data_IF_979356082153
#
_entry.id   IF_979356082153
#
_cell.length_a   1.000
_cell.length_b   1.000
_cell.length_c   1.000
_cell.angle_alpha   90.00
_cell.angle_beta   90.00
_cell.angle_gamma   90.00
#
_symmetry.space_group_name_H-M   'P 1'
#
loop_
_entity.id
_entity.type
_entity.pdbx_description
1 polymer ?
#
# COMPACT_ATOMS: atom_id res chain seq x y z
N UNK A 1 64.50 63.24 -30.25
CA UNK A 1 64.91 61.58 -30.15
C UNK A 1 63.80 61.80 -29.04
N UNK A 2 62.90 60.90 -29.46
CA UNK A 2 61.22 60.84 -28.83
C UNK A 2 61.54 59.58 -27.66
N UNK A 3 61.17 59.06 -26.99
CA UNK A 3 60.82 58.23 -25.55
C UNK A 3 59.74 57.69 -25.87
N UNK A 4 59.14 57.02 -26.33
CA UNK A 4 57.42 56.29 -26.02
C UNK A 4 57.24 55.63 -25.22
N UNK A 5 56.46 56.08 -23.87
CA UNK A 5 56.44 55.51 -22.76
C UNK A 5 54.56 54.47 -23.19
N UNK A 6 55.01 53.52 -23.03
CA UNK A 6 54.08 52.02 -23.02
C UNK A 6 53.48 52.21 -21.30
N UNK A 7 51.82 52.63 -21.23
CA UNK A 7 51.15 52.42 -20.56
C UNK A 7 50.60 51.50 -20.24
N UNK A 8 50.82 50.36 -19.27
CA UNK A 8 50.53 49.04 -19.47
C UNK A 8 49.52 49.36 -18.26
N UNK A 9 47.97 49.18 -18.83
CA UNK A 9 46.75 48.90 -18.09
C UNK A 9 46.85 47.47 -17.29
N UNK A 10 46.76 47.55 -16.05
CA UNK A 10 46.26 46.08 -15.55
C UNK A 10 44.57 46.13 -15.73
N UNK A 11 44.16 45.00 -16.14
CA UNK A 11 42.66 44.46 -16.18
C UNK A 11 42.60 43.99 -15.42
N UNK A 12 42.18 44.64 -14.22
CA UNK A 12 41.65 43.60 -13.17
C UNK A 12 40.28 42.81 -13.21
N UNK A 13 40.44 41.66 -13.65
CA UNK A 13 38.84 40.96 -13.87
C UNK A 13 38.57 40.41 -12.36
N UNK A 14 37.34 40.82 -12.32
CA UNK A 14 36.45 40.50 -11.17
C UNK A 14 35.37 39.30 -11.87
N UNK A 15 36.07 37.99 -11.59
CA UNK A 15 35.11 36.70 -12.43
C UNK A 15 33.66 37.23 -10.90
N UNK A 16 32.53 36.90 -11.12
CA UNK A 16 31.78 37.00 -10.34
C UNK A 16 31.46 35.71 -10.83
N UNK A 17 31.40 35.28 -9.68
CA UNK A 17 31.10 34.05 -9.43
C UNK A 17 29.49 34.07 -9.28
N UNK A 18 29.13 33.54 -10.31
CA UNK A 18 27.03 33.54 -10.52
C UNK A 18 26.86 32.11 -10.13
N UNK A 19 27.02 31.63 -8.51
CA UNK A 19 26.37 30.81 -8.10
C UNK A 19 24.63 30.85 -8.30
N UNK A 20 24.78 29.76 -9.33
CA UNK A 20 23.40 29.46 -9.51
C UNK A 20 23.05 28.44 -8.72
N UNK A 21 22.34 28.97 -7.94
CA UNK A 21 20.99 28.03 -7.29
C UNK A 21 20.83 27.05 -7.56
N UNK A 22 20.78 25.96 -8.62
CA UNK A 22 19.89 25.36 -9.75
C UNK A 22 18.72 25.22 -7.95
N UNK A 23 17.54 25.95 -8.08
CA UNK A 23 16.42 25.29 -6.90
C UNK A 23 15.92 24.67 -8.20
N UNK A 24 16.38 22.74 -7.31
CA UNK A 24 15.62 21.66 -8.90
C UNK A 24 14.13 21.94 -8.40
N UNK A 25 13.63 22.31 -9.62
CA UNK A 25 12.27 22.75 -9.84
C UNK A 25 11.91 21.00 -9.65
N UNK A 26 11.14 21.28 -8.21
CA UNK A 26 10.15 19.91 -8.02
C UNK A 26 9.24 19.93 -9.08
N UNK A 27 9.04 19.28 -9.99
CA UNK A 27 8.14 19.19 -10.83
C UNK A 27 6.97 18.93 -10.42
N UNK A 28 5.89 19.73 -10.15
CA UNK A 28 4.59 19.19 -9.71
C UNK A 28 4.29 17.77 -10.22
N UNK A 29 4.30 16.84 -9.83
CA UNK A 29 3.74 15.72 -10.95
C UNK A 29 2.46 15.77 -11.15
N UNK A 30 2.09 15.48 -12.82
CA UNK A 30 0.88 16.35 -13.13
C UNK A 30 -0.32 15.60 -12.68
N UNK A 31 -1.34 16.07 -12.63
CA UNK A 31 -2.57 15.39 -12.08
C UNK A 31 -2.95 13.89 -12.52
N UNK A 32 -2.47 13.21 -13.30
CA UNK A 32 -2.32 12.22 -13.85
C UNK A 32 -1.79 11.28 -13.35
N UNK A 33 -0.59 11.58 -12.57
CA UNK A 33 0.78 10.86 -12.11
C UNK A 33 -0.13 9.66 -11.33
N UNK A 34 -0.96 9.98 -10.02
CA UNK A 34 -1.88 8.61 -9.45
C UNK A 34 -1.89 7.73 -10.45
N UNK A 35 -2.92 8.32 -10.87
CA UNK A 35 -4.11 7.26 -12.18
C UNK A 35 -2.68 6.15 -12.65
N UNK A 36 -1.58 7.00 -13.41
CA UNK A 36 -0.44 5.84 -14.00
C UNK A 36 0.21 5.00 -13.37
N UNK A 37 0.33 5.82 -11.63
CA UNK A 37 1.09 4.76 -10.47
C UNK A 37 -0.31 3.73 -10.53
N UNK A 38 -1.95 3.86 -10.21
CA UNK A 38 -2.43 2.74 -9.97
C UNK A 38 -3.08 1.94 -11.15
N UNK A 39 -2.74 2.30 -12.46
CA UNK A 39 -2.73 1.13 -13.44
C UNK A 39 -1.70 0.69 -13.63
N UNK A 40 -0.26 1.09 -13.19
CA UNK A 40 0.76 0.23 -12.98
C UNK A 40 0.75 -0.90 -12.04
N UNK A 41 0.32 -0.41 -10.88
CA UNK A 41 -0.20 -1.50 -9.41
C UNK A 41 -0.83 -2.74 -9.96
N UNK A 42 -1.65 -2.37 -11.40
CA UNK A 42 -2.33 -3.67 -11.58
C UNK A 42 -3.56 -4.41 -10.77
N UNK A 43 -2.67 -5.43 -10.67
CA UNK A 43 -3.09 -7.10 -9.94
C UNK A 43 -2.13 -7.15 -9.24
N UNK A 44 -2.52 -7.75 -7.50
CA UNK A 44 -1.28 -7.83 -6.59
C UNK A 44 -1.88 -8.85 -5.51
N UNK A 45 -0.47 -8.87 -4.60
CA UNK A 45 -0.78 -9.62 -3.67
C UNK A 45 -0.77 -9.34 -1.96
N UNK A 46 -1.45 -9.78 -1.36
CA UNK A 46 -0.85 -9.14 0.42
C UNK A 46 0.26 -10.10 0.56
N UNK A 47 1.53 -9.79 1.00
CA UNK A 47 2.65 -10.65 1.36
C UNK A 47 3.27 -10.31 2.91
N UNK A 48 3.88 -11.65 3.48
CA UNK A 48 4.60 -11.00 4.66
C UNK A 48 4.06 -10.67 5.97
N UNK A 49 3.17 -10.53 6.42
CA UNK A 49 2.15 -10.00 7.01
C UNK A 49 2.32 -10.83 8.37
N UNK A 50 2.11 -11.90 8.37
CA UNK A 50 2.35 -12.85 9.24
C UNK A 50 3.52 -14.12 9.14
N UNK A 51 4.56 -13.48 8.40
CA UNK A 51 5.61 -14.22 8.08
C UNK A 51 7.13 -14.07 9.64
N UNK A 52 7.21 -15.08 9.95
CA UNK A 52 8.63 -15.20 10.95
C UNK A 52 9.73 -14.27 10.46
N UNK A 53 10.17 -14.08 9.30
CA UNK A 53 10.91 -13.33 8.73
C UNK A 53 11.67 -12.08 9.46
N UNK A 54 10.11 -11.33 9.42
CA UNK A 54 10.54 -10.53 10.36
C UNK A 54 11.44 -10.49 11.61
N UNK A 55 10.54 -11.34 12.74
CA UNK A 55 12.00 -11.91 13.82
C UNK A 55 13.02 -12.48 14.11
N UNK A 56 13.07 -13.62 12.78
CA UNK A 56 14.06 -14.58 12.45
C UNK A 56 13.80 -15.09 11.46
N UNK A 57 14.80 -14.65 10.34
CA UNK A 57 14.95 -15.06 8.78
C UNK A 57 15.25 -16.67 8.76
N UNK A 58 15.87 -17.06 9.52
CA UNK A 58 16.35 -18.59 9.73
C UNK A 58 14.71 -19.37 9.36
N UNK A 59 13.40 -18.49 10.03
CA UNK A 59 11.96 -19.41 9.90
C UNK A 59 11.46 -18.84 8.79
N UNK A 60 11.89 -18.40 8.11
CA UNK A 60 11.12 -17.04 6.73
C UNK A 60 10.48 -18.41 6.02
N UNK A 61 9.34 -18.16 5.90
CA UNK A 61 8.40 -19.28 4.51
C UNK A 61 8.86 -18.18 3.39
N UNK A 62 8.39 -17.39 3.14
CA UNK A 62 8.33 -15.70 2.29
C UNK A 62 9.65 -16.49 1.78
N UNK A 63 10.46 -16.67 -0.17
CA UNK A 63 11.74 -16.70 -0.04
C UNK A 63 11.89 -16.02 -1.26
N UNK A 64 13.11 -15.89 -1.31
CA UNK A 64 13.05 -15.01 -2.95
C UNK A 64 12.72 -15.65 -4.63
N UNK A 65 12.52 -16.72 -4.07
CA UNK A 65 11.42 -17.55 -5.23
C UNK A 65 10.17 -17.03 -5.35
N UNK A 66 9.02 -16.53 -4.84
CA UNK A 66 7.71 -16.65 -4.62
C UNK A 66 7.67 -14.99 -5.04
N UNK A 67 8.69 -14.15 -5.06
CA UNK A 67 8.38 -12.81 -6.04
C UNK A 67 8.60 -12.90 -7.41
N UNK A 68 9.65 -14.13 -7.56
CA UNK A 68 9.45 -14.08 -9.24
C UNK A 68 8.40 -15.03 -9.64
N UNK A 69 7.81 -15.95 -8.62
CA UNK A 69 6.81 -16.85 -9.13
C UNK A 69 5.49 -16.06 -9.07
N UNK A 70 4.84 -15.08 -8.14
CA UNK A 70 4.19 -14.18 -8.22
C UNK A 70 4.19 -13.07 -9.63
N UNK A 71 5.01 -12.92 -9.89
CA UNK A 71 5.92 -11.70 -11.10
C UNK A 71 5.03 -12.62 -12.19
N UNK A 72 5.45 -14.37 -12.42
CA UNK A 72 5.32 -15.06 -13.48
C UNK A 72 3.99 -15.88 -13.42
N UNK A 73 3.32 -15.51 -12.64
CA UNK A 73 2.11 -15.84 -12.26
C UNK A 73 0.98 -14.94 -13.02
N UNK A 74 1.43 -13.41 -13.05
CA UNK A 74 0.51 -12.42 -13.93
C UNK A 74 0.22 -11.22 -12.63
N UNK A 75 1.08 -11.38 -11.67
CA UNK A 75 1.15 -10.49 -10.65
C UNK A 75 1.71 -9.26 -10.88
N UNK A 76 1.05 -7.82 -10.78
CA UNK A 76 1.99 -6.63 -11.37
C UNK A 76 2.31 -6.09 -9.69
N UNK A 77 2.21 -6.21 -8.59
CA UNK A 77 2.52 -5.64 -7.48
C UNK A 77 2.38 -6.45 -5.91
N UNK A 78 3.14 -5.80 -5.21
CA UNK A 78 3.11 -6.83 -3.92
C UNK A 78 2.94 -5.65 -2.68
N UNK A 79 1.63 -6.25 -2.05
CA UNK A 79 1.82 -5.29 -0.62
C UNK A 79 2.33 -5.84 0.53
N UNK A 80 3.18 -5.31 0.64
CA UNK A 80 3.87 -5.39 1.86
C UNK A 80 3.24 -5.21 3.22
N UNK A 81 2.91 -6.17 4.23
CA UNK A 81 2.64 -5.91 5.46
C UNK A 81 3.72 -5.91 6.52
N UNK A 82 3.54 -4.82 7.53
CA UNK A 82 4.83 -4.59 8.04
C UNK A 82 3.86 -4.02 9.44
N UNK A 83 4.88 -4.75 10.71
CA UNK A 83 4.06 -4.32 11.82
C UNK A 83 5.36 -3.83 12.74
N UNK A 84 5.71 -2.32 12.25
CA UNK A 84 6.95 -1.51 12.61
C UNK A 84 7.25 -1.67 14.50
N UNK A 85 5.68 -1.42 15.16
CA UNK A 85 5.53 -0.73 16.23
C UNK A 85 6.60 -2.03 17.40
N UNK A 86 6.52 -3.00 16.50
CA UNK A 86 7.54 -4.56 17.54
C UNK A 86 8.99 -4.51 18.00
N UNK A 87 9.47 -3.71 16.69
CA UNK A 87 10.67 -3.57 16.39
C UNK A 87 11.10 -1.97 16.88
N UNK A 88 10.24 -1.22 17.78
CA UNK A 88 11.03 -0.19 18.37
C UNK A 88 11.18 -0.53 19.67
N UNK A 89 12.11 0.20 20.16
CA UNK A 89 12.29 0.46 21.75
C UNK A 89 11.76 1.56 22.75
N UNK A 90 10.86 1.07 23.63
CA UNK A 90 10.15 2.55 24.21
C UNK A 90 11.49 3.85 24.72
N UNK A 91 12.09 4.12 23.51
CA UNK A 91 12.80 5.38 23.35
C UNK A 91 12.24 6.70 22.87
N UNK A 92 12.55 7.75 23.36
CA UNK A 92 12.04 9.13 23.13
C UNK A 92 11.71 9.43 21.73
N UNK A 93 12.64 8.72 21.01
CA UNK A 93 12.50 8.33 19.22
C UNK A 93 11.94 7.66 18.94
N UNK A 94 11.39 6.46 19.64
CA UNK A 94 10.60 5.22 19.39
C UNK A 94 11.59 4.35 17.77
N UNK A 95 13.15 4.42 18.23
CA UNK A 95 14.35 3.95 17.28
C UNK A 95 13.95 2.61 16.96
N UNK A 96 13.53 2.50 15.41
CA UNK A 96 13.23 1.30 15.00
C UNK A 96 14.48 0.37 14.62
N UNK A 97 14.53 -1.27 15.44
CA UNK A 97 15.54 -2.00 15.50
C UNK A 97 16.33 -2.44 13.82
N UNK A 98 17.35 -1.97 13.40
CA UNK A 98 18.06 -2.49 11.96
C UNK A 98 17.01 -3.53 11.54
N UNK A 99 17.10 -4.76 11.98
CA UNK A 99 16.96 -5.89 11.50
C UNK A 99 15.84 -5.67 10.83
N UNK A 100 14.48 -4.81 11.16
CA UNK A 100 13.60 -4.57 10.74
C UNK A 100 13.81 -3.76 9.31
N UNK A 101 14.79 -3.14 9.12
CA UNK A 101 15.23 -2.61 8.19
C UNK A 101 15.58 -3.24 6.80
N UNK A 102 16.68 -4.34 7.60
CA UNK A 102 16.98 -5.43 6.44
C UNK A 102 16.02 -6.34 5.94
N UNK A 103 15.04 -6.88 6.71
CA UNK A 103 13.91 -7.32 6.52
C UNK A 103 12.97 -6.89 5.25
N UNK A 104 12.79 -5.31 5.36
CA UNK A 104 12.25 -4.73 4.26
C UNK A 104 12.70 -4.38 3.19
N UNK A 105 14.41 -3.84 3.31
CA UNK A 105 15.01 -3.74 2.32
C UNK A 105 15.31 -4.90 1.35
N UNK A 106 15.00 -6.21 1.93
CA UNK A 106 15.28 -7.59 0.88
C UNK A 106 13.47 -7.87 0.09
N UNK A 107 12.90 -7.62 1.09
CA UNK A 107 11.64 -7.93 0.39
C UNK A 107 11.36 -6.67 -0.80
N UNK A 108 12.02 -5.67 -0.78
CA UNK A 108 11.67 -4.27 -1.33
C UNK A 108 12.42 -4.78 -2.69
N UNK A 109 13.52 -5.09 -2.72
CA UNK A 109 14.56 -5.42 -3.45
C UNK A 109 14.37 -6.46 -4.36
N UNK A 110 13.95 -7.36 -3.80
CA UNK A 110 13.60 -8.57 -4.46
C UNK A 110 11.82 -8.34 -5.13
N UNK A 111 10.96 -7.92 -5.22
CA UNK A 111 10.01 -7.43 -5.20
C UNK A 111 10.31 -6.50 -6.75
N UNK A 112 11.17 -5.58 -6.68
CA UNK A 112 11.56 -4.57 -7.32
C UNK A 112 12.16 -5.28 -8.56
N UNK A 113 13.56 -6.47 -8.22
CA UNK A 113 14.44 -7.22 -9.27
C UNK A 113 13.26 -7.80 -10.07
N UNK A 114 12.36 -8.33 -9.75
CA UNK A 114 11.46 -8.66 -10.85
C UNK A 114 9.91 -8.41 -10.86
N UNK A 115 10.48 -6.52 -11.09
CA UNK A 115 9.73 -6.30 -11.57
C UNK A 115 8.20 -5.76 -11.37
N UNK A 116 7.72 -5.80 -9.78
CA UNK A 116 6.93 -6.17 -9.29
C UNK A 116 6.89 -4.49 -8.41
N UNK A 117 5.55 -3.74 -8.49
CA UNK A 117 5.67 -2.50 -7.69
C UNK A 117 5.51 -2.66 -6.13
N UNK A 118 5.53 -2.05 -5.51
CA UNK A 118 5.86 -2.03 -4.12
C UNK A 118 4.56 -1.17 -3.32
N UNK A 119 3.62 -1.49 -2.03
CA UNK A 119 3.01 -0.67 -1.43
C UNK A 119 3.51 -1.31 -0.27
N UNK A 120 4.55 -0.13 0.79
CA UNK A 120 4.72 -0.30 1.76
C UNK A 120 3.81 -0.49 2.46
N UNK A 121 3.10 -1.07 3.89
CA UNK A 121 2.20 -1.02 4.14
C UNK A 121 2.05 -0.77 5.58
N UNK A 122 1.94 0.02 6.64
CA UNK A 122 1.74 0.47 7.89
C UNK A 122 0.76 -0.60 8.78
N UNK A 123 0.45 -1.63 8.84
CA UNK A 123 0.18 -2.47 9.17
C UNK A 123 -0.32 -2.27 10.96
N UNK A 124 -0.45 -1.22 11.13
CA UNK A 124 -0.77 -1.32 12.69
C UNK A 124 -2.19 -1.12 13.27
N UNK A 125 -2.82 -1.64 12.57
CA UNK A 125 -4.77 -1.45 12.97
C UNK A 125 -4.97 -1.48 14.35
N UNK A 126 -4.36 -2.67 14.91
CA UNK A 126 -5.05 -3.16 15.86
C UNK A 126 -4.49 -1.90 17.16
N UNK A 127 -2.90 -1.82 17.19
CA UNK A 127 -2.40 -0.75 18.39
C UNK A 127 -3.06 0.62 18.15
N UNK A 128 -3.46 1.04 16.80
CA UNK A 128 -3.55 2.28 16.58
C UNK A 128 -5.02 2.31 16.96
N UNK A 129 -6.32 1.02 16.74
CA UNK A 129 -7.48 1.18 17.15
C UNK A 129 -7.86 1.46 18.66
N UNK A 130 -6.85 0.39 19.88
CA UNK A 130 -6.78 0.61 20.64
C UNK A 130 -6.17 1.77 21.53
N UNK A 131 -5.39 2.65 21.09
CA UNK A 131 -5.20 4.01 21.54
C UNK A 131 -4.62 4.74 20.58
N UNK A 132 -5.50 5.41 19.41
CA UNK A 132 -4.80 6.14 18.42
C UNK A 132 -4.11 7.54 19.10
N UNK A 133 -4.37 8.19 19.76
CA UNK A 133 -3.74 9.31 20.60
C UNK A 133 -2.70 9.04 20.84
N UNK A 134 -2.86 8.26 21.94
CA UNK A 134 -1.37 7.59 22.64
C UNK A 134 -0.18 7.11 21.42
N UNK A 135 -0.60 6.02 20.44
CA UNK A 135 0.16 5.84 19.70
C UNK A 135 0.64 6.80 18.62
N UNK A 136 0.00 8.23 18.30
CA UNK A 136 0.22 8.81 17.52
C UNK A 136 1.62 9.37 17.12
N UNK A 137 2.34 9.64 18.34
CA UNK A 137 3.85 10.30 18.15
C UNK A 137 4.63 9.40 17.92
N UNK A 138 4.31 7.80 18.57
CA UNK A 138 5.35 6.79 17.98
C UNK A 138 4.94 6.22 16.22
N UNK A 139 3.93 6.56 15.49
CA UNK A 139 3.47 6.42 14.42
C UNK A 139 4.40 7.69 13.60
N UNK A 140 4.52 8.50 14.10
CA UNK A 140 5.07 10.18 13.16
C UNK A 140 6.38 9.81 13.31
N UNK A 141 7.25 9.33 14.10
CA UNK A 141 8.70 8.97 14.07
C UNK A 141 9.06 7.97 13.55
N UNK A 142 8.13 6.89 13.49
CA UNK A 142 8.57 5.89 12.83
C UNK A 142 8.41 5.89 11.14
N UNK A 143 7.23 6.95 10.71
CA UNK A 143 6.81 6.85 9.31
C UNK A 143 8.22 8.76 9.07
N UNK A 144 8.93 9.19 9.74
CA UNK A 144 10.26 9.48 9.44
C UNK A 144 11.08 8.82 9.74
N UNK A 145 11.25 7.64 10.44
CA UNK A 145 12.60 7.11 9.71
C UNK A 145 12.38 5.49 8.77
N UNK A 146 10.98 5.22 7.96
CA UNK A 146 11.01 4.76 7.46
C UNK A 146 10.68 5.74 6.05
N UNK A 147 10.48 6.97 5.93
CA UNK A 147 10.27 7.88 4.71
C UNK A 147 12.02 7.98 4.32
N UNK A 148 12.85 8.55 5.55
CA UNK A 148 14.31 8.57 5.23
C UNK A 148 15.10 7.06 4.80
N UNK A 149 14.84 6.53 5.09
CA UNK A 149 15.41 5.45 4.94
C UNK A 149 15.06 4.63 3.51
N UNK A 150 13.86 5.01 3.05
CA UNK A 150 13.35 4.58 1.76
C UNK A 150 13.43 5.34 0.58
N UNK A 151 13.85 6.68 0.57
CA UNK A 151 13.89 7.95 -0.21
C UNK A 151 14.69 7.79 -1.40
N UNK A 152 15.53 6.95 -1.16
CA UNK A 152 16.56 6.57 -2.25
C UNK A 152 15.75 5.68 -3.41
N UNK A 153 14.81 4.27 -3.01
CA UNK A 153 14.22 3.78 -3.79
C UNK A 153 13.26 4.55 -4.79
N UNK A 154 13.06 3.59 -5.85
CA UNK A 154 12.31 4.34 -7.05
C UNK A 154 10.62 4.54 -6.76
N UNK A 155 10.35 5.38 -7.53
CA UNK A 155 8.26 5.51 -7.53
C UNK A 155 7.71 4.32 -7.42
N UNK A 156 8.43 3.09 -7.89
CA UNK A 156 7.34 1.95 -7.70
C UNK A 156 6.91 1.43 -6.56
N UNK A 157 7.73 2.22 -5.37
CA UNK A 157 7.67 1.70 -3.89
C UNK A 157 6.46 3.10 -3.65
N UNK A 158 5.66 2.66 -2.98
CA UNK A 158 4.52 3.12 -2.71
C UNK A 158 4.46 3.18 -1.00
N UNK A 159 3.79 4.37 -0.71
CA UNK A 159 3.66 4.21 1.42
C UNK A 159 2.48 4.49 1.32
N UNK A 160 1.60 3.37 2.00
CA UNK A 160 0.12 3.33 3.15
C UNK A 160 0.39 3.78 3.83
N UNK A 161 -0.11 4.77 4.78
CA UNK A 161 -0.05 5.34 6.04
C UNK A 161 -0.48 4.92 7.00
N UNK A 162 -1.67 4.18 7.50
CA UNK A 162 -2.20 2.82 8.26
C UNK A 162 -3.18 1.93 7.94
N UNK A 163 -2.55 0.91 7.77
CA UNK A 163 -4.08 -0.64 7.25
C UNK A 163 -4.73 -0.17 8.32
N UNK A 164 -6.23 0.19 7.40
CA UNK A 164 -7.53 0.23 8.58
C UNK A 164 -7.92 0.82 9.79
N UNK A 165 -7.76 2.02 9.70
CA UNK A 165 -7.93 3.31 10.32
C UNK A 165 -9.14 2.94 11.47
N UNK A 166 -9.52 2.08 12.70
CA UNK A 166 -10.80 2.31 13.35
C UNK A 166 -10.54 3.15 14.28
N UNK A 167 -11.01 4.31 14.37
CA UNK A 167 -11.07 5.33 15.23
C UNK A 167 -12.36 6.20 15.01
N UNK A 168 -12.42 7.28 15.07
CA UNK A 168 -13.33 8.55 15.03
C UNK A 168 -12.57 9.49 13.73
N UNK A 169 -13.26 9.74 12.49
CA UNK A 169 -12.96 10.68 11.01
C UNK A 169 -12.01 11.11 12.08
N UNK A 170 -12.68 12.51 12.30
CA UNK A 170 -12.01 13.47 13.22
C UNK A 170 -10.19 13.46 13.41
N UNK A 171 -10.03 12.18 14.41
CA UNK A 171 -8.83 11.42 14.91
C UNK A 171 -7.57 11.11 13.58
N UNK A 172 -8.46 10.07 13.03
CA UNK A 172 -7.68 9.54 11.72
C UNK A 172 -6.99 10.64 10.74
N UNK A 173 -8.37 11.81 10.30
CA UNK A 173 -8.07 13.30 9.65
C UNK A 173 -6.76 13.67 9.91
N UNK A 174 -6.60 14.25 11.05
CA UNK A 174 -5.67 14.91 11.72
C UNK A 174 -4.10 13.84 12.17
N UNK A 175 -4.30 12.77 11.94
CA UNK A 175 -3.34 12.01 12.51
C UNK A 175 -2.80 11.84 10.85
N UNK A 176 -3.55 11.78 9.75
CA UNK A 176 -2.66 11.24 8.16
C UNK A 176 -2.65 13.16 7.90
N UNK A 177 -2.86 13.96 8.13
CA UNK A 177 -2.77 15.39 7.81
C UNK A 177 -1.00 15.28 8.84
N UNK A 178 -0.81 15.28 9.63
CA UNK A 178 0.64 15.00 10.26
C UNK A 178 1.75 14.23 9.55
N UNK A 179 1.17 13.33 8.82
CA UNK A 179 1.90 12.07 8.62
C UNK A 179 2.52 12.52 7.06
N UNK A 180 1.74 13.16 6.01
CA UNK A 180 1.69 13.97 4.87
C UNK A 180 3.07 14.52 5.06
N UNK A 181 3.41 15.45 5.77
CA UNK A 181 4.32 16.40 5.86
C UNK A 181 5.62 15.87 6.20
N UNK A 182 5.70 14.75 6.87
CA UNK A 182 7.14 13.67 7.27
C UNK A 182 7.48 12.94 6.17
N UNK A 183 5.83 12.55 5.17
CA UNK A 183 7.05 11.57 4.02
C UNK A 183 6.89 12.71 3.17
N UNK A 184 6.26 13.74 2.65
CA UNK A 184 6.66 14.87 1.54
C UNK A 184 8.34 15.46 1.95
N UNK A 185 8.44 15.73 2.76
CA UNK A 185 10.15 15.82 3.48
C UNK A 185 10.73 15.32 2.95
N UNK A 186 11.02 13.98 2.91
CA UNK A 186 12.12 12.67 2.54
C UNK A 186 11.84 12.40 1.30
N UNK A 187 10.31 12.18 0.93
CA UNK A 187 9.72 11.38 -0.22
C UNK A 187 8.81 12.05 -1.26
N UNK A 188 8.98 13.69 -1.79
CA UNK A 188 8.31 14.52 -2.66
C UNK A 188 7.28 13.83 -3.77
N UNK A 189 8.03 12.92 -4.19
CA UNK A 189 7.12 12.99 -5.88
C UNK A 189 6.76 11.01 -5.27
N UNK A 190 7.02 10.90 -4.51
CA UNK A 190 6.25 9.32 -3.75
C UNK A 190 4.94 9.24 -3.78
N UNK A 191 4.24 8.10 -4.52
CA UNK A 191 2.81 8.02 -4.15
C UNK A 191 1.95 7.70 -3.26
N UNK A 192 1.65 8.14 -2.12
CA UNK A 192 0.94 8.01 -1.27
C UNK A 192 -0.65 7.21 -1.17
N UNK A 193 -0.96 6.05 -0.06
CA UNK A 193 -2.19 5.48 -0.02
C UNK A 193 -2.56 5.99 0.90
N UNK A 194 -3.87 6.26 0.76
CA UNK A 194 -4.59 6.98 1.78
C UNK A 194 -5.37 5.56 2.63
N UNK A 195 -5.82 5.87 3.66
CA UNK A 195 -6.82 4.56 4.08
C UNK A 195 -8.37 5.08 4.58
N UNK A 196 -9.07 4.86 4.24
CA UNK A 196 -10.27 5.15 4.95
C UNK A 196 -10.83 4.44 5.98
N UNK A 197 -11.38 5.37 7.02
CA UNK A 197 -11.68 4.59 8.93
C UNK A 197 -12.41 3.07 8.62
N UNK A 198 -12.79 3.08 9.56
CA UNK A 198 -13.36 1.70 10.50
C UNK A 198 -13.25 0.19 9.18
N UNK A 199 -12.10 -0.05 8.71
CA UNK A 199 -11.40 -1.09 8.11
C UNK A 199 -11.27 -0.46 6.37
N UNK A 200 -11.53 0.49 5.69
CA UNK A 200 -11.05 0.77 4.32
C UNK A 200 -12.65 0.69 3.90
N UNK A 201 -13.67 0.94 4.65
CA UNK A 201 -15.32 0.63 4.47
C UNK A 201 -15.78 1.76 3.89
N UNK A 202 -16.38 1.19 2.06
CA UNK A 202 -16.20 2.40 1.26
C UNK A 202 -17.71 3.48 1.70
N UNK A 203 -18.79 3.02 2.66
CA UNK A 203 -19.44 4.06 2.93
C UNK A 203 -19.09 5.38 4.03
N UNK A 204 -17.64 5.09 4.43
CA UNK A 204 -16.56 5.83 4.38
C UNK A 204 -15.85 6.61 4.16
N UNK A 205 -15.71 6.93 3.06
CA UNK A 205 -14.68 7.50 2.44
C UNK A 205 -15.32 9.12 2.26
N UNK A 206 -17.03 9.33 2.23
CA UNK A 206 -17.09 10.91 2.56
C UNK A 206 -16.75 11.31 3.52
N UNK A 207 -16.56 11.20 5.04
CA UNK A 207 -15.97 10.61 6.63
C UNK A 207 -13.94 11.21 5.71
N UNK A 208 -13.70 11.16 4.86
CA UNK A 208 -11.97 11.22 4.42
C UNK A 208 -12.13 12.90 4.06
N UNK A 209 -11.00 13.44 4.69
CA UNK A 209 -10.41 14.82 4.65
C UNK A 209 -9.19 14.27 3.60
N UNK A 210 -9.13 15.06 2.69
CA UNK A 210 -8.05 14.96 1.67
C UNK A 210 -6.88 15.98 1.78
N UNK A 211 -5.90 15.60 1.48
CA UNK A 211 -4.70 16.95 1.63
C UNK A 211 -4.36 18.25 0.72
N UNK A 212 -4.91 19.16 1.15
CA UNK A 212 -4.88 20.20 0.26
C UNK A 212 -3.44 20.38 -0.64
N UNK A 213 -3.35 20.79 -1.89
CA UNK A 213 -2.72 20.66 -3.19
C UNK A 213 -1.88 19.68 -3.25
N UNK A 214 -2.33 18.10 -3.01
CA UNK A 214 -1.41 17.11 -3.30
C UNK A 214 -2.45 16.16 -4.07
N UNK A 215 -1.98 15.76 -5.07
CA UNK A 215 -2.86 14.81 -6.21
C UNK A 215 -1.80 13.76 -6.41
N UNK A 216 -0.75 13.37 -5.81
CA UNK A 216 -0.11 11.88 -5.91
C UNK A 216 -0.34 11.18 -4.99
N UNK A 217 -1.93 10.71 -5.04
CA UNK A 217 -2.31 9.88 -4.20
C UNK A 217 -3.66 9.39 -4.61
N UNK A 218 -3.82 7.39 -4.21
CA UNK A 218 -4.12 6.56 -4.33
C UNK A 218 -5.13 6.17 -3.21
N UNK A 219 -6.50 6.57 -3.19
CA UNK A 219 -7.11 6.04 -2.07
C UNK A 219 -7.47 4.43 -1.83
N UNK A 220 -7.27 4.23 -0.95
CA UNK A 220 -7.74 2.21 -0.12
C UNK A 220 -8.72 1.80 -0.16
N UNK A 221 -9.65 1.25 -0.81
CA UNK A 221 -10.84 0.24 0.08
C UNK A 221 -10.65 -1.16 0.23
N UNK A 222 -11.36 -1.80 1.40
CA UNK A 222 -11.55 -2.92 1.66
C UNK A 222 -12.46 -3.64 1.11
N UNK A 223 -12.53 -4.51 0.78
CA UNK A 223 -13.94 -5.28 0.45
C UNK A 223 -14.34 -6.82 0.66
N UNK A 224 -14.82 -7.02 1.95
CA UNK A 224 -14.90 -8.28 2.33
C UNK A 224 -16.69 -8.95 2.01
N UNK A 225 -17.82 -8.03 1.45
CA UNK A 225 -19.37 -8.05 1.93
C UNK A 225 -19.62 -8.94 0.94
N UNK A 226 -20.34 -10.25 1.53
CA UNK A 226 -20.90 -10.57 2.39
C UNK A 226 -20.20 -11.30 3.51
N UNK A 227 -20.11 -10.48 4.64
CA UNK A 227 -18.62 -10.86 5.95
C UNK A 227 -18.93 -11.97 6.43
N UNK A 228 -19.98 -12.47 6.68
CA UNK A 228 -20.68 -13.99 6.92
C UNK A 228 -20.43 -15.11 6.03
N UNK A 229 -20.01 -14.69 4.94
CA UNK A 229 -19.25 -15.78 3.84
C UNK A 229 -18.06 -15.31 4.03
N UNK A 230 -17.45 -14.38 3.69
CA UNK A 230 -15.98 -14.11 3.62
C UNK A 230 -15.07 -14.76 4.59
N UNK A 231 -15.92 -14.44 6.19
CA UNK A 231 -15.42 -14.41 7.13
C UNK A 231 -16.18 -16.21 8.08
N UNK A 232 -16.85 -16.50 7.12
CA UNK A 232 -17.10 -17.70 7.86
C UNK A 232 -15.92 -18.81 8.68
N UNK A 233 -16.45 -19.27 9.51
CA UNK A 233 -15.08 -20.31 10.45
C UNK A 233 -14.03 -19.56 10.60
N UNK A 234 -13.62 -17.79 10.51
CA UNK A 234 -12.98 -17.27 10.91
C UNK A 234 -12.62 -16.76 12.65
N UNK A 235 -11.49 -17.92 13.20
CA UNK A 235 -11.38 -17.81 14.75
C UNK A 235 -10.88 -15.72 15.60
N UNK A 236 -10.71 -15.11 14.74
CA UNK A 236 -10.36 -13.69 14.79
C UNK A 236 -11.73 -13.07 14.47
N UNK A 237 -12.85 -13.70 14.05
CA UNK A 237 -14.00 -12.59 14.10
C UNK A 237 -15.13 -13.37 14.78
N UNK A 238 -15.47 -12.53 15.80
CA UNK A 238 -16.03 -13.07 17.00
C UNK A 238 -17.66 -13.38 16.75
N UNK A 239 -18.16 -12.88 15.38
CA UNK A 239 -19.38 -13.29 14.99
C UNK A 239 -19.60 -13.84 13.96
N UNK A 240 -18.61 -14.43 13.30
CA UNK A 240 -18.59 -15.28 12.56
C UNK A 240 -17.68 -16.84 13.05
N UNK A 241 -16.91 -16.90 13.62
CA UNK A 241 -15.91 -17.98 14.02
C UNK A 241 -17.00 -19.14 14.08
N UNK A 242 -18.05 -19.06 14.27
CA UNK A 242 -19.02 -20.47 14.77
C UNK A 242 -19.96 -20.64 13.31
N UNK A 243 -19.78 -19.90 12.23
CA UNK A 243 -20.35 -20.06 11.31
C UNK A 243 -19.85 -20.65 10.04
N UNK A 244 -20.38 -21.48 9.10
CA UNK A 244 -20.04 -22.67 8.01
C UNK A 244 -21.31 -23.06 7.39
N UNK A 245 -21.08 -22.87 6.16
CA UNK A 245 -21.90 -23.95 5.23
C UNK A 245 -22.86 -22.52 4.58
N UNK A 246 -21.92 -21.26 4.69
CA UNK A 246 -22.88 -20.11 3.53
C UNK A 246 -21.61 -20.09 2.50
N UNK A 247 -22.56 -20.09 1.05
CA UNK A 247 -22.18 -20.50 0.04
C UNK A 247 -22.44 -18.84 -0.68
N UNK A 248 -21.30 -18.34 -1.62
CA UNK A 248 -21.92 -17.61 -2.43
C UNK A 248 -21.81 -17.81 -4.05
N UNK A 249 -23.24 -17.85 -3.95
CA UNK A 249 -23.77 -17.78 -5.70
C UNK A 249 -24.13 -16.63 -6.51
N UNK A 250 -23.44 -16.49 -7.74
CA UNK A 250 -23.27 -15.79 -9.26
C UNK A 250 -25.40 -15.38 -9.23
N UNK A 251 -25.96 -15.17 -7.65
CA UNK A 251 -27.01 -14.55 -8.28
C UNK A 251 -27.40 -13.23 -8.63
N UNK A 252 -28.41 -12.50 -9.05
CA UNK A 252 -27.84 -11.35 -9.77
C UNK A 252 -28.36 -10.60 -9.19
N UNK A 253 -28.95 -11.06 -7.33
CA UNK A 253 -29.15 -9.88 -6.29
C UNK A 253 -27.92 -9.91 -5.71
N UNK A 254 -26.82 -10.76 -5.12
CA UNK A 254 -25.72 -10.96 -5.05
C UNK A 254 -24.56 -10.49 -5.73
N UNK A 255 -24.50 -10.21 -7.10
CA UNK A 255 -23.75 -9.55 -7.92
C UNK A 255 -24.69 -7.91 -7.85
N UNK A 256 -25.21 -7.41 -7.79
CA UNK A 256 -25.82 -6.32 -7.92
C UNK A 256 -25.19 -6.09 -6.53
N UNK A 257 -25.51 -6.33 -5.37
CA UNK A 257 -25.13 -5.58 -4.19
C UNK A 257 -23.41 -4.88 -4.58
N UNK A 258 -22.63 -5.66 -4.33
CA UNK A 258 -21.14 -5.33 -5.03
C UNK A 258 -21.30 -4.23 -5.84
N UNK A 259 -22.31 -4.49 -7.10
CA UNK A 259 -21.65 -3.30 -8.09
C UNK A 259 -22.31 -2.03 -7.31
N UNK A 260 -23.28 -2.27 -6.47
CA UNK A 260 -23.79 -0.63 -6.12
C UNK A 260 -22.90 -0.30 -5.00
N UNK A 261 -22.05 -1.03 -4.29
CA UNK A 261 -21.24 -0.62 -3.29
C UNK A 261 -19.87 0.14 -4.26
N UNK A 262 -19.58 -0.92 -4.86
CA UNK A 262 -18.23 0.03 -5.72
C UNK A 262 -18.72 1.63 -6.68
N UNK A 263 -19.58 1.41 -7.44
CA UNK A 263 -20.59 2.05 -7.96
C UNK A 263 -20.58 3.42 -7.20
N UNK A 264 -20.49 3.30 -5.61
CA UNK A 264 -20.69 4.81 -4.69
C UNK A 264 -19.02 4.87 -4.51
N UNK A 265 -18.20 4.03 -4.16
CA UNK A 265 -16.62 4.62 -4.35
C UNK A 265 -16.40 4.93 -5.70
N UNK A 266 -16.61 4.84 -6.83
CA UNK A 266 -16.12 5.24 -8.06
C UNK A 266 -16.61 6.55 -8.43
N UNK A 267 -18.00 6.99 -7.62
CA UNK A 267 -18.87 8.10 -7.67
C UNK A 267 -18.05 9.02 -6.86
N UNK A 268 -17.73 8.92 -5.79
CA UNK A 268 -16.64 9.66 -5.21
C UNK A 268 -15.52 9.84 -5.37
N UNK A 269 -14.79 8.48 -6.08
CA UNK A 269 -13.27 8.53 -6.99
C UNK A 269 -13.29 9.82 -8.48
N UNK A 270 -14.62 10.07 -8.90
CA UNK A 270 -14.72 10.95 -9.75
C UNK A 270 -14.74 12.39 -9.40
N UNK A 271 -15.60 12.51 -8.40
CA UNK A 271 -16.00 13.67 -7.73
C UNK A 271 -14.54 14.33 -7.30
N UNK A 272 -13.57 13.59 -6.53
CA UNK A 272 -12.42 14.01 -5.91
C UNK A 272 -11.12 13.64 -7.02
N UNK A 273 -11.44 13.22 -7.97
CA UNK A 273 -10.21 13.35 -8.98
C UNK A 273 -9.35 12.42 -8.54
N UNK A 274 -9.17 11.18 -8.00
CA UNK A 274 -8.50 10.35 -7.49
C UNK A 274 -8.35 8.87 -7.68
N UNK A 275 -7.93 8.21 -8.47
CA UNK A 275 -7.56 6.64 -7.97
C UNK A 275 -7.77 6.14 -7.07
N UNK A 276 -8.66 4.57 -7.11
CA UNK A 276 -9.16 4.27 -5.94
C UNK A 276 -8.02 2.71 -6.17
N UNK A 277 -7.58 2.31 -5.05
CA UNK A 277 -7.14 0.85 -5.22
C UNK A 277 -7.90 -0.24 -4.21
N UNK A 278 -8.22 -1.56 -4.57
CA UNK A 278 -9.05 -2.57 -3.21
C UNK A 278 -7.42 -2.93 -2.98
N UNK A 279 -7.17 -2.52 -1.56
CA UNK A 279 -6.08 -3.02 -0.79
C UNK A 279 -6.41 -4.32 -0.13
N UNK A 280 -7.26 -4.97 0.07
CA UNK A 280 -7.72 -6.25 0.50
C UNK A 280 -9.14 -6.64 0.13
N UNK A 281 -9.30 -7.98 -0.66
CA UNK A 281 -9.88 -8.54 -0.59
C UNK A 281 -10.17 -10.06 -0.64
N UNK A 282 -11.10 -10.79 -0.31
CA UNK A 282 -10.84 -12.34 -0.30
C UNK A 282 -11.74 -13.20 0.68
N UNK A 283 -11.82 -14.49 0.26
CA UNK A 283 -12.64 -14.93 1.41
C UNK A 283 -11.93 -16.10 2.38
N UNK A 284 -11.62 -16.45 3.01
CA UNK A 284 -11.50 -17.11 4.14
C UNK A 284 -11.79 -18.87 3.95
N UNK A 285 -10.34 -19.76 4.05
CA UNK A 285 -10.58 -21.30 3.86
C UNK A 285 -11.53 -22.08 3.92
N UNK A 286 -12.05 -21.73 5.07
CA UNK A 286 -13.26 -22.25 5.62
C UNK A 286 -14.45 -22.29 4.68
N UNK A 287 -14.29 -21.26 3.85
CA UNK A 287 -16.17 -21.29 2.90
C UNK A 287 -15.43 -22.55 1.67
N UNK A 288 -16.54 -22.58 0.94
CA UNK A 288 -16.62 -23.58 0.02
C UNK A 288 -15.51 -23.25 -1.06
N UNK A 289 -14.71 -24.21 -1.69
CA UNK A 289 -14.06 -23.60 -2.67
C UNK A 289 -14.63 -23.00 -4.60
N UNK A 290 -15.71 -23.91 -4.47
CA UNK A 290 -16.81 -23.31 -5.51
C UNK A 290 -16.75 -21.77 -5.30
N UNK A 291 -17.50 -21.18 -4.23
CA UNK A 291 -17.97 -20.24 -3.46
C UNK A 291 -17.26 -19.18 -3.62
N UNK A 292 -15.53 -19.30 -2.66
CA UNK A 292 -14.98 -18.64 -3.02
C UNK A 292 -14.32 -18.38 -4.49
N UNK A 293 -14.65 -19.46 -5.23
CA UNK A 293 -13.72 -18.89 -6.40
C UNK A 293 -14.41 -17.94 -7.24
N UNK A 294 -15.73 -18.04 -7.85
CA UNK A 294 -16.87 -17.16 -8.20
C UNK A 294 -16.70 -15.70 -7.37
N UNK A 295 -16.77 -15.66 -5.92
CA UNK A 295 -16.60 -14.53 -5.47
C UNK A 295 -15.30 -13.63 -5.88
N UNK A 296 -14.43 -14.31 -5.46
CA UNK A 296 -13.16 -13.57 -5.84
C UNK A 296 -13.02 -12.89 -6.97
N UNK A 297 -13.28 -14.18 -8.48
CA UNK A 297 -13.32 -13.56 -9.36
C UNK A 297 -14.63 -12.37 -9.91
N UNK A 298 -15.40 -12.33 -9.09
CA UNK A 298 -16.51 -11.45 -9.63
C UNK A 298 -16.03 -10.43 -9.41
N UNK A 299 -15.62 -9.69 -7.62
CA UNK A 299 -15.03 -8.91 -6.92
C UNK A 299 -13.86 -8.08 -7.74
N UNK A 300 -12.91 -9.37 -8.00
CA UNK A 300 -11.49 -8.56 -9.01
C UNK A 300 -11.93 -7.93 -10.70
N UNK A 301 -12.79 -8.92 -11.12
CA UNK A 301 -13.45 -8.09 -12.08
C UNK A 301 -14.18 -6.84 -12.27
N UNK A 302 -14.73 -6.41 -11.38
CA UNK A 302 -15.61 -5.57 -10.72
C UNK A 302 -14.98 -4.26 -10.52
N UNK A 303 -13.47 -4.61 -9.53
CA UNK A 303 -12.12 -3.37 -9.56
C UNK A 303 -11.95 -3.74 -10.74
N UNK A 304 -11.38 -4.07 -11.96
CA UNK A 304 -10.69 -3.90 -13.10
C UNK A 304 -11.62 -3.20 -14.35
N UNK A 305 -13.10 -3.68 -13.97
CA UNK A 305 -13.91 -2.55 -14.69
C UNK A 305 -14.01 -1.50 -14.79
N UNK A 306 -13.42 -0.49 -13.38
CA UNK A 306 -13.31 0.72 -12.70
C UNK A 306 -12.20 1.04 -13.35
N UNK A 307 -10.95 0.26 -13.16
CA UNK A 307 -9.42 0.88 -13.99
C UNK A 307 -9.01 1.39 -12.31
N UNK A 308 -9.43 -0.07 -11.08
CA UNK A 308 -8.92 0.28 -9.85
C UNK A 308 -7.71 -0.83 -10.21
N UNK A 309 -6.31 -0.61 -9.12
CA UNK A 309 -5.17 -1.73 -9.00
C UNK A 309 -6.05 -2.77 -8.00
N UNK A 310 -5.50 -3.51 -7.74
CA UNK A 310 -6.09 -4.29 -6.24
C UNK A 310 -5.07 -5.65 -6.05
N UNK A 311 -4.69 -5.90 -4.31
CA UNK A 311 -4.16 -6.71 -3.90
C UNK A 311 -4.73 -7.82 -2.87
N UNK A 312 -4.94 -8.96 -3.67
CA UNK A 312 -5.81 -9.83 -2.80
C UNK A 312 -5.34 -10.51 -1.76
N UNK A 313 -5.94 -10.22 -0.44
CA UNK A 313 -5.49 -10.88 1.13
C UNK A 313 -5.89 -12.31 1.07
N UNK A 314 -4.79 -13.20 1.17
CA UNK A 314 -3.48 -12.90 0.59
C UNK A 314 -2.58 -14.06 0.54
N UNK A 315 -1.18 -14.06 0.24
CA UNK A 315 -0.61 -14.94 -0.33
C UNK A 315 -0.58 -16.63 0.45
N UNK A 316 -0.20 -16.33 1.72
CA UNK A 316 0.32 -17.34 2.23
C UNK A 316 -0.14 -17.97 3.77
N UNK A 317 -1.36 -17.46 3.80
CA UNK A 317 -1.96 -17.28 5.37
C UNK A 317 -3.14 -17.47 4.87
N UNK A 318 -4.44 -18.11 5.85
CA UNK A 318 -5.75 -17.55 6.01
C UNK A 318 -6.60 -17.97 4.53
N UNK A 319 -6.58 -16.96 3.79
CA UNK A 319 -7.30 -16.68 2.88
C UNK A 319 -6.64 -17.36 1.63
N UNK A 320 -5.33 -17.99 1.50
CA UNK A 320 -4.05 -18.42 0.31
C UNK A 320 -4.73 -18.19 -0.92
N UNK A 321 -3.60 -17.86 -1.20
CA UNK A 321 -3.53 -18.00 -2.70
C UNK A 321 -2.36 -19.39 -3.60
N UNK A 322 -1.80 -19.42 -2.61
CA UNK A 322 -0.38 -20.00 -2.25
C UNK A 322 0.10 -20.95 -1.22
N UNK A 323 0.25 -22.22 -1.39
CA UNK A 323 0.28 -22.94 0.07
C UNK A 323 1.70 -23.35 -0.13
N UNK A 324 2.40 -22.87 1.26
CA UNK A 324 3.71 -22.86 1.70
C UNK A 324 4.30 -24.59 2.22
N UNK A 325 2.97 -25.63 2.23
CA UNK A 325 3.45 -26.40 2.52
C UNK A 325 3.75 -27.46 1.60
N UNK A 326 2.95 -27.56 0.40
CA UNK A 326 2.97 -28.11 -0.76
C UNK A 326 3.88 -27.30 -1.77
N UNK A 327 4.30 -26.12 -1.38
CA UNK A 327 4.71 -25.17 -2.31
C UNK A 327 4.18 -24.97 -3.48
N UNK A 328 3.12 -24.77 -3.72
CA UNK A 328 1.83 -25.03 -5.07
C UNK A 328 0.94 -23.54 -5.10
N UNK A 329 0.58 -23.21 -6.05
CA UNK A 329 -0.65 -22.51 -5.75
C UNK A 329 -1.65 -22.94 -6.08
N UNK A 330 -2.81 -22.09 -5.04
CA UNK A 330 -4.18 -23.13 -4.82
C UNK A 330 -4.94 -22.19 -6.52
N UNK A 331 -4.64 -23.12 -6.99
CA UNK A 331 -4.87 -23.08 -8.68
C UNK A 331 -6.36 -22.24 -8.49
N UNK A 332 -7.24 -22.93 -8.34
CA UNK A 332 -8.50 -22.58 -8.41
C UNK A 332 -8.55 -20.40 -8.09
N UNK A 333 -8.08 -20.35 -6.89
CA UNK A 333 -8.15 -19.11 -6.71
C UNK A 333 -6.78 -18.25 -7.25
N UNK A 334 -5.99 -18.80 -7.62
CA UNK A 334 -5.02 -17.85 -9.02
C UNK A 334 -5.56 -17.99 -10.07
N UNK A 335 -6.76 -18.94 -10.43
CA UNK A 335 -7.26 -18.59 -11.70
C UNK A 335 -8.19 -17.83 -11.73
N UNK A 336 -8.94 -17.85 -10.73
CA UNK A 336 -9.82 -16.75 -10.14
C UNK A 336 -9.45 -15.26 -10.72
N UNK A 337 -8.25 -15.16 -9.88
CA UNK A 337 -7.86 -13.79 -10.05
C UNK A 337 -6.73 -13.82 -11.14
N UNK A 338 -6.48 -14.08 -11.62
CA UNK A 338 -5.61 -14.06 -12.86
C UNK A 338 -6.29 -15.30 -14.07
N UNK A 339 -6.98 -15.29 -15.01
CA UNK A 339 -7.80 -16.07 -15.88
C UNK A 339 -6.35 -16.08 -16.59
N UNK A 340 -6.46 -17.18 -17.32
CA UNK A 340 -5.66 -17.76 -18.18
C UNK A 340 -6.27 -16.61 -20.10
N UNK A 341 -5.21 -16.16 -20.40
CA UNK A 341 -5.77 -15.24 -21.91
C UNK A 341 -6.01 -16.32 -22.70
#
# INVERSE_FOLDING_TARGET
MKKDTVLKGIILGMSLFLAIFTASAQGFLGKGYAYEQNARLGRGVNVIGYDPLWRDSSKARMKSKHFKMIKEAGFDNVRLVMMPFKFSKDSVDYAINPVFFTTLDWAIKEALANKLMVIVDFHEHSAMQKNPLGNKAKLLAMWKQIAMHCKDYPNEVLFEICNEPNMLPKIWNEIQMEVFPILRAANPNRTIVLDVINGNQIKHLKDLELPKNDSNIIVAIHYYSPIQFTHQGAPWSVKNKDLSGIEWTNTEAAEQAIKADFDIAQDWSKANNLPLTLGEFGAYEKADMPSRVKWTNYVARQAEARNWSWSYWQFDSDFIVYDMKTDEWVLPIKNALIPAK
#
